data_IF_183210165153
#
_entry.id   IF_183210165153
#
_cell.length_a   1.000
_cell.length_b   1.000
_cell.length_c   1.000
_cell.angle_alpha   90.00
_cell.angle_beta   90.00
_cell.angle_gamma   90.00
#
_symmetry.space_group_name_H-M   'P 1'
#
loop_
_entity.id
_entity.type
_entity.pdbx_description
1 polymer ?
#
# COMPACT_ATOMS: atom_id res chain seq x y z
N UNK A 1 -2.55 -23.32 9.93
CA UNK A 1 -2.53 -22.13 9.11
C UNK A 1 -1.03 -22.43 7.90
N UNK A 2 -1.65 -21.87 6.78
CA UNK A 2 -0.26 -21.50 5.81
C UNK A 2 0.92 -21.11 6.26
N UNK A 3 2.18 -20.91 6.06
CA UNK A 3 3.30 -20.66 6.55
C UNK A 3 3.23 -19.08 5.81
N UNK A 4 3.76 -17.85 7.29
CA UNK A 4 3.96 -17.08 6.86
C UNK A 4 4.75 -16.37 6.57
N UNK A 5 5.34 -15.21 5.77
CA UNK A 5 6.80 -14.61 4.94
C UNK A 5 7.60 -14.26 6.50
N UNK A 6 6.74 -14.14 8.07
CA UNK A 6 7.78 -14.10 8.95
C UNK A 6 7.85 -15.12 9.55
N UNK A 7 7.38 -15.87 9.64
CA UNK A 7 7.26 -17.37 10.49
C UNK A 7 8.76 -17.64 11.06
N UNK A 8 9.23 -17.91 10.06
CA UNK A 8 10.82 -17.82 9.94
C UNK A 8 12.06 -17.00 10.54
N UNK A 9 11.30 -15.86 10.87
CA UNK A 9 11.90 -15.10 11.75
C UNK A 9 11.66 -14.91 13.35
N UNK A 10 10.59 -15.79 13.87
CA UNK A 10 10.36 -15.98 14.91
C UNK A 10 11.05 -17.26 15.98
N UNK A 11 11.52 -16.70 16.91
CA UNK A 11 12.21 -17.47 17.69
C UNK A 11 10.97 -18.75 18.31
N UNK A 12 11.63 -19.58 19.28
CA UNK A 12 10.45 -20.55 19.72
C UNK A 12 9.99 -19.91 21.22
N UNK A 13 10.52 -18.66 21.92
CA UNK A 13 9.88 -17.85 22.64
C UNK A 13 8.35 -17.28 21.90
N UNK A 14 8.62 -16.56 20.87
CA UNK A 14 7.96 -15.49 20.42
C UNK A 14 6.79 -16.73 19.59
N UNK A 15 7.17 -17.96 19.11
CA UNK A 15 6.24 -18.97 19.10
C UNK A 15 4.99 -19.22 20.60
N UNK A 16 5.85 -19.41 21.49
CA UNK A 16 5.10 -20.27 22.25
C UNK A 16 4.30 -18.67 23.09
N UNK A 17 4.93 -17.60 22.98
CA UNK A 17 3.61 -16.24 23.77
C UNK A 17 2.67 -16.27 22.49
N UNK A 18 2.60 -16.55 21.34
CA UNK A 18 1.51 -16.00 20.63
C UNK A 18 0.72 -17.75 20.46
N UNK A 19 0.97 -18.93 20.63
CA UNK A 19 0.10 -19.54 21.10
C UNK A 19 -0.56 -19.67 22.50
N UNK A 20 -0.16 -18.62 23.48
CA UNK A 20 -0.74 -18.22 24.53
C UNK A 20 -1.40 -17.10 24.37
N UNK A 21 -1.21 -16.71 23.97
CA UNK A 21 -1.98 -15.08 23.56
C UNK A 21 -2.43 -14.95 22.08
N UNK A 22 -3.55 -15.40 21.73
CA UNK A 22 -4.20 -15.90 20.71
C UNK A 22 -4.98 -14.03 19.88
N UNK A 23 -4.27 -13.34 19.46
CA UNK A 23 -4.58 -12.45 18.69
C UNK A 23 -5.78 -12.42 18.14
N UNK A 24 -7.33 -11.73 18.64
CA UNK A 24 -8.06 -11.58 17.97
C UNK A 24 -8.23 -10.43 16.78
N UNK A 25 -8.61 -10.95 15.80
CA UNK A 25 -9.04 -10.33 14.26
C UNK A 25 -9.81 -9.06 14.67
N UNK A 26 -9.15 -8.39 13.98
CA UNK A 26 -10.36 -7.11 13.69
C UNK A 26 -11.45 -7.46 12.42
N UNK A 27 -11.20 -7.75 11.80
CA UNK A 27 -11.86 -8.59 10.77
C UNK A 27 -12.36 -6.89 9.68
N UNK A 28 -12.92 -7.93 8.60
CA UNK A 28 -14.13 -6.76 7.89
C UNK A 28 -15.02 -6.02 8.21
N UNK A 29 -15.44 -4.78 7.97
CA UNK A 29 -16.42 -3.96 8.43
C UNK A 29 -17.69 -3.86 7.35
N UNK A 30 -18.07 -2.82 7.22
CA UNK A 30 -19.70 -2.91 6.15
C UNK A 30 -19.07 -2.00 5.14
N UNK A 31 -18.53 -1.21 5.00
CA UNK A 31 -18.04 0.05 4.03
C UNK A 31 -16.34 0.03 3.70
N UNK A 32 -16.28 -0.97 3.05
CA UNK A 32 -14.67 -0.79 2.55
C UNK A 32 -14.41 0.27 1.51
N UNK A 33 -13.24 0.41 1.40
CA UNK A 33 -12.26 1.64 0.11
C UNK A 33 -10.98 0.88 0.15
N UNK A 34 -10.45 0.38 -0.63
CA UNK A 34 -9.09 0.25 -1.76
C UNK A 34 -8.50 1.38 -1.12
N UNK A 35 -7.03 1.14 -0.98
CA UNK A 35 -6.14 2.41 -0.65
C UNK A 35 -4.60 1.43 -1.43
N UNK A 36 -4.11 2.22 -3.09
CA UNK A 36 -3.19 1.41 -3.06
C UNK A 36 -2.07 2.95 -3.11
N UNK A 37 -0.68 2.68 -2.22
CA UNK A 37 -0.23 3.87 -2.05
C UNK A 37 0.97 3.36 -2.86
N UNK A 38 2.00 4.34 -3.66
CA UNK A 38 3.00 4.61 -3.89
C UNK A 38 3.37 3.51 -5.15
N UNK A 39 2.58 3.19 -6.39
CA UNK A 39 2.78 2.35 -7.33
C UNK A 39 3.05 3.43 -8.05
N UNK A 40 4.02 3.81 -8.54
CA UNK A 40 4.56 4.75 -9.27
C UNK A 40 6.13 4.34 -9.75
N UNK A 41 6.35 5.23 -10.77
CA UNK A 41 7.39 4.92 -11.98
C UNK A 41 8.90 5.16 -10.72
N UNK A 42 9.08 5.71 -9.91
CA UNK A 42 10.18 5.84 -9.02
C UNK A 42 10.45 4.47 -7.93
N UNK A 43 8.95 3.85 -8.17
CA UNK A 43 9.18 2.20 -7.19
C UNK A 43 9.52 1.47 -7.83
N UNK A 44 8.95 0.92 -8.99
CA UNK A 44 8.87 0.25 -10.44
C UNK A 44 10.28 0.06 -11.43
N UNK A 45 10.51 1.35 -11.32
CA UNK A 45 11.24 1.88 -12.55
C UNK A 45 10.54 1.81 -13.94
N UNK A 46 11.35 1.34 -15.11
CA UNK A 46 10.66 1.15 -16.32
C UNK A 46 10.11 -0.35 -17.21
N UNK A 47 11.21 -1.13 -16.38
CA UNK A 47 10.81 -2.21 -16.72
C UNK A 47 11.11 -3.37 -15.37
N UNK A 48 10.47 -4.54 -15.20
CA UNK A 48 11.55 -5.72 -14.39
C UNK A 48 12.57 -6.15 -14.33
N UNK A 49 13.22 -5.72 -13.56
CA UNK A 49 14.79 -5.84 -12.61
C UNK A 49 15.07 -6.17 -11.66
N UNK A 50 16.38 -7.05 -11.74
CA UNK A 50 16.52 -7.13 -9.92
C UNK A 50 17.09 -5.75 -9.71
N UNK A 51 16.81 -5.94 -7.85
CA UNK A 51 17.30 -4.71 -7.38
C UNK A 51 18.66 -3.52 -7.55
N UNK A 52 19.42 -4.60 -7.48
CA UNK A 52 20.77 -3.60 -7.47
C UNK A 52 20.81 -3.56 -9.27
N UNK A 53 20.52 -3.67 -10.26
CA UNK A 53 20.03 -3.42 -11.32
C UNK A 53 19.38 -2.03 -11.71
N UNK A 54 17.95 -2.61 -10.80
CA UNK A 54 17.32 -1.09 -11.10
C UNK A 54 17.37 0.28 -10.22
N UNK A 55 17.85 0.11 -9.15
CA UNK A 55 19.09 1.24 -8.19
C UNK A 55 19.30 2.03 -8.90
N UNK A 56 20.54 1.64 -9.85
CA UNK A 56 21.51 2.41 -11.00
C UNK A 56 20.60 3.48 -11.87
N UNK A 57 18.90 3.27 -11.77
CA UNK A 57 18.31 3.87 -12.99
C UNK A 57 17.23 4.39 -11.88
N UNK A 58 16.62 4.01 -10.97
CA UNK A 58 15.31 4.44 -10.26
C UNK A 58 16.00 3.81 -8.81
N UNK A 59 16.73 4.94 -7.96
CA UNK A 59 16.90 4.94 -6.67
C UNK A 59 16.30 4.46 -5.93
N UNK A 60 14.77 4.78 -6.12
CA UNK A 60 13.92 4.36 -5.35
C UNK A 60 13.13 2.98 -5.16
N UNK A 61 13.88 2.45 -6.43
CA UNK A 61 13.04 0.75 -6.98
C UNK A 61 12.98 -0.55 -5.80
N UNK A 62 12.12 -0.84 -5.88
CA UNK A 62 11.81 -2.18 -5.36
C UNK A 62 12.22 -3.42 -6.38
N UNK A 63 13.02 -3.03 -7.46
CA UNK A 63 13.18 -4.20 -8.12
C UNK A 63 12.16 -5.25 -8.37
N UNK A 64 12.45 -6.66 -8.58
CA UNK A 64 11.97 -7.39 -8.79
C UNK A 64 10.74 -7.82 -8.06
N UNK A 65 10.74 -7.43 -6.89
CA UNK A 65 9.54 -7.25 -5.39
C UNK A 65 8.23 -6.45 -6.06
N UNK A 66 8.50 -5.29 -6.40
CA UNK A 66 7.46 -4.42 -7.15
C UNK A 66 6.80 -5.16 -8.42
N UNK A 67 7.81 -5.71 -9.18
CA UNK A 67 7.13 -6.47 -10.53
C UNK A 67 6.63 -7.67 -10.11
N UNK A 68 6.56 -8.33 -8.80
CA UNK A 68 6.00 -9.63 -8.33
C UNK A 68 4.56 -8.86 -8.13
N UNK A 69 4.53 -8.25 -7.00
CA UNK A 69 3.06 -7.47 -6.61
C UNK A 69 2.44 -7.48 -7.14
N UNK A 70 2.39 -6.94 -8.97
CA UNK A 70 1.94 -6.23 -9.60
C UNK A 70 0.80 -7.23 -10.09
N UNK A 71 0.44 -8.04 -10.11
CA UNK A 71 -0.60 -8.74 -10.79
C UNK A 71 -1.71 -9.30 -10.08
N UNK A 72 -1.08 -9.64 -8.18
CA UNK A 72 -2.05 -9.48 -6.96
C UNK A 72 -2.80 -8.23 -7.07
N UNK A 73 -2.13 -7.32 -7.18
CA UNK A 73 -2.09 -5.76 -7.23
C UNK A 73 -3.78 -5.18 -8.33
N UNK A 74 -3.34 -5.73 -9.20
CA UNK A 74 -4.43 -5.96 -10.51
C UNK A 74 -5.50 -6.78 -10.32
N UNK A 75 -5.30 -7.54 -9.74
CA UNK A 75 -6.30 -8.44 -9.39
C UNK A 75 -6.92 -8.37 -8.04
N UNK A 76 -7.01 -7.74 -7.19
CA UNK A 76 -7.54 -6.82 -6.14
C UNK A 76 -8.27 -5.48 -6.49
N UNK A 77 -7.07 -5.00 -7.47
CA UNK A 77 -7.91 -3.61 -7.93
C UNK A 77 -9.50 -4.08 -9.29
N UNK A 78 -9.33 -5.11 -10.27
CA UNK A 78 -10.25 -5.23 -10.61
C UNK A 78 -11.38 -5.95 -9.58
N UNK A 79 -11.34 -6.40 -8.41
CA UNK A 79 -12.64 -7.05 -8.17
C UNK A 79 -13.19 -5.94 -6.83
N UNK A 80 -12.59 -4.61 -6.47
CA UNK A 80 -12.94 -3.22 -5.70
C UNK A 80 -13.21 -2.83 -7.32
N UNK A 81 -13.38 -2.13 -8.08
CA UNK A 81 -14.10 -2.02 -9.37
C UNK A 81 -15.16 -2.76 -9.80
N UNK A 82 -15.30 -4.13 -9.82
CA UNK A 82 -16.13 -4.68 -10.16
C UNK A 82 -17.30 -4.68 -8.69
N UNK A 83 -16.55 -4.62 -7.55
CA UNK A 83 -17.48 -4.14 -6.29
C UNK A 83 -18.12 -2.70 -5.89
N UNK A 84 -17.85 -1.88 -6.83
CA UNK A 84 -18.03 -0.28 -7.09
C UNK A 84 -17.90 -0.01 -5.67
N UNK A 85 -16.68 -0.07 -4.79
CA UNK A 85 -16.03 0.51 -3.89
C UNK A 85 -15.23 1.43 -3.90
N UNK A 86 -15.47 2.47 -3.37
CA UNK A 86 -14.60 3.49 -3.14
C UNK A 86 -12.47 3.05 -3.34
N UNK A 87 -11.90 3.84 -4.23
CA UNK A 87 -10.93 3.49 -4.99
C UNK A 87 -9.80 4.73 -4.67
N UNK A 88 -8.69 4.36 -3.90
CA UNK A 88 -7.51 6.12 -3.78
C UNK A 88 -6.46 5.27 -4.37
N UNK A 89 -5.86 6.18 -5.36
CA UNK A 89 -4.32 6.01 -5.40
C UNK A 89 -3.71 6.97 -4.76
N UNK A 90 -2.66 6.80 -3.78
CA UNK A 90 -1.31 7.75 -3.56
C UNK A 90 -0.51 7.97 -4.36
N UNK A 91 0.25 8.79 -4.12
CA UNK A 91 1.43 8.87 -4.78
C UNK A 91 1.88 10.00 -4.77
N UNK A 92 3.35 10.47 -5.09
CA UNK A 92 3.95 11.59 -4.55
C UNK A 92 3.41 13.24 -4.63
N UNK A 93 4.13 14.06 -4.33
CA UNK A 93 3.78 15.69 -4.56
C UNK A 93 5.67 15.70 -4.80
N UNK A 94 5.70 16.85 -5.61
CA UNK A 94 6.58 17.67 -5.82
C UNK A 94 6.81 19.00 -4.93
N UNK A 95 7.41 18.97 -4.33
CA UNK A 95 7.78 20.17 -3.02
C UNK A 95 8.61 21.25 -3.52
N UNK A 96 9.50 20.97 -4.89
CA UNK A 96 10.32 22.05 -5.59
C UNK A 96 10.06 23.51 -5.10
N UNK A 97 11.26 23.70 -4.22
CA UNK A 97 11.20 25.38 -3.52
C UNK A 97 10.97 25.40 -2.62
N UNK A 98 10.03 24.54 -1.65
CA UNK A 98 9.90 24.45 -0.28
C UNK A 98 10.96 24.15 0.31
N UNK A 99 11.83 24.90 1.37
CA UNK A 99 13.12 24.92 1.84
C UNK A 99 12.14 23.98 3.02
N UNK A 100 13.08 22.84 3.56
CA UNK A 100 12.74 21.69 4.62
C UNK A 100 11.64 21.17 4.32
N UNK A 101 10.76 21.36 3.94
CA UNK A 101 9.54 20.85 3.59
C UNK A 101 9.16 18.97 3.21
N UNK A 102 10.56 18.53 2.86
CA UNK A 102 10.10 17.03 2.19
C UNK A 102 11.48 16.06 2.99
N UNK A 103 12.25 16.90 3.83
CA UNK A 103 13.49 15.77 4.33
C UNK A 103 14.08 15.79 5.18
N UNK A 104 13.60 15.08 6.19
CA UNK A 104 14.50 14.90 7.42
C UNK A 104 16.26 14.64 7.06
N UNK A 105 15.94 13.99 5.63
CA UNK A 105 17.16 13.48 5.34
C UNK A 105 17.92 14.56 4.36
N UNK A 106 19.55 15.28 3.93
CA UNK A 106 19.45 15.73 2.94
C UNK A 106 19.00 14.83 1.54
N UNK A 107 18.63 15.83 0.72
CA UNK A 107 18.68 15.23 -0.69
C UNK A 107 20.09 14.09 -0.92
N UNK A 108 19.84 13.16 -1.93
CA UNK A 108 21.29 12.82 -2.42
C UNK A 108 21.34 13.82 -3.53
N UNK A 109 22.74 14.21 -3.57
CA UNK A 109 23.54 15.34 -4.61
C UNK A 109 22.64 14.77 -5.73
N UNK A 110 22.54 15.80 -6.66
CA UNK A 110 21.92 15.37 -8.18
C UNK A 110 22.53 14.80 -9.07
N UNK A 111 22.29 14.45 -9.65
CA UNK A 111 22.92 13.54 -10.45
C UNK A 111 23.59 14.59 -11.57
N UNK A 112 24.37 14.77 -12.38
CA UNK A 112 24.73 15.11 -13.61
C UNK A 112 23.94 15.71 -14.04
N UNK A 113 23.35 17.15 -14.31
CA UNK A 113 22.26 17.52 -15.99
C UNK A 113 22.16 16.39 -16.89
N UNK A 114 20.96 15.89 -16.84
CA UNK A 114 20.89 15.11 -18.73
C UNK A 114 19.58 15.05 -18.56
N UNK A 115 18.65 15.00 -20.22
CA UNK A 115 17.60 15.21 -20.59
C UNK A 115 16.83 13.98 -20.05
N UNK A 116 18.02 12.77 -19.71
CA UNK A 116 17.28 11.21 -19.23
C UNK A 116 17.02 11.45 -17.98
N UNK A 117 17.86 12.52 -16.78
CA UNK A 117 17.77 12.85 -15.71
C UNK A 117 16.43 13.29 -15.54
N UNK A 118 16.10 14.53 -16.46
CA UNK A 118 15.30 15.31 -15.96
C UNK A 118 13.88 14.91 -16.37
N UNK A 119 13.62 13.67 -17.49
CA UNK A 119 12.74 12.84 -17.77
C UNK A 119 12.52 11.87 -16.44
N UNK A 120 12.84 11.27 -16.10
CA UNK A 120 13.09 10.20 -14.71
C UNK A 120 12.24 11.24 -13.76
N UNK A 121 13.09 12.71 -13.44
CA UNK A 121 12.41 13.46 -12.55
C UNK A 121 10.57 13.74 -12.86
N UNK A 122 10.43 14.17 -13.82
CA UNK A 122 9.29 14.81 -13.96
C UNK A 122 8.27 13.24 -14.04
N UNK A 123 8.58 12.08 -14.40
CA UNK A 123 7.96 10.88 -14.46
C UNK A 123 7.61 10.50 -13.10
N UNK A 124 8.49 10.74 -12.26
CA UNK A 124 9.21 9.58 -11.03
C UNK A 124 7.91 9.86 -10.01
N UNK A 125 6.74 10.17 -10.54
CA UNK A 125 5.25 10.52 -9.29
C UNK A 125 4.46 9.98 -10.06
N UNK A 126 4.34 9.61 -11.81
CA UNK A 126 3.38 8.95 -12.45
C UNK A 126 3.26 7.44 -11.89
N UNK A 127 1.68 7.01 -11.85
CA UNK A 127 1.29 5.83 -11.72
C UNK A 127 1.43 5.02 -12.53
N UNK A 128 1.96 3.73 -12.80
CA UNK A 128 2.44 2.52 -13.66
C UNK A 128 1.20 2.36 -14.28
N UNK A 129 1.16 1.85 -15.72
CA UNK A 129 0.13 1.96 -16.47
C UNK A 129 -0.72 0.37 -16.25
N UNK A 130 -0.29 -0.54 -15.27
CA UNK A 130 -0.34 -1.85 -15.08
C UNK A 130 -1.57 -1.04 -14.06
N UNK A 131 -1.80 -0.17 -13.17
CA UNK A 131 -2.62 0.04 -12.11
C UNK A 131 -3.14 1.55 -12.67
N UNK A 132 -3.43 1.82 -13.41
CA UNK A 132 -3.90 3.52 -13.99
C UNK A 132 -5.00 3.35 -13.21
N UNK A 133 -5.59 4.94 -12.85
CA UNK A 133 -6.50 5.47 -12.17
C UNK A 133 -7.95 5.15 -13.12
N UNK A 134 -8.37 4.83 -12.71
CA UNK A 134 -10.01 5.17 -13.80
C UNK A 134 -10.44 6.76 -13.39
N UNK A 135 -11.62 6.90 -14.44
CA UNK A 135 -12.23 8.30 -14.33
C UNK A 135 -13.56 8.14 -13.48
N UNK A 136 -13.01 8.71 -12.20
CA UNK A 136 -14.05 8.49 -11.23
C UNK A 136 -12.96 8.08 -9.91
N UNK A 137 -11.87 7.27 -10.23
CA UNK A 137 -11.08 6.74 -8.68
C UNK A 137 -10.53 8.29 -8.27
N UNK A 138 -10.21 8.47 -7.03
CA UNK A 138 -9.65 9.23 -6.23
C UNK A 138 -7.64 9.27 -6.97
N UNK A 139 -7.42 10.59 -7.09
CA UNK A 139 -5.75 10.49 -7.07
C UNK A 139 -5.66 10.83 -5.88
N UNK A 140 -4.49 11.19 -5.38
CA UNK A 140 -4.08 11.86 -3.78
C UNK A 140 -2.72 12.38 -3.73
N UNK A 141 -1.91 13.05 -3.66
CA UNK A 141 -0.47 13.28 -3.62
C UNK A 141 -0.26 13.32 -2.13
N UNK A 142 0.42 13.03 -1.73
CA UNK A 142 1.83 13.35 0.15
C UNK A 142 2.86 13.71 -0.58
N UNK A 143 3.39 14.11 0.79
CA UNK A 143 4.53 14.48 0.72
C UNK A 143 5.13 14.15 2.53
N UNK A 144 4.72 13.16 2.79
CA UNK A 144 4.96 12.29 3.98
C UNK A 144 4.79 10.67 3.99
N UNK A 145 4.82 9.80 4.31
CA UNK A 145 5.09 8.22 4.72
C UNK A 145 3.81 7.85 4.60
N UNK A 146 3.04 8.34 5.33
CA UNK A 146 1.86 7.84 5.84
C UNK A 146 0.31 8.49 4.70
N UNK A 147 -0.07 8.15 3.87
CA UNK A 147 -1.50 8.08 3.60
C UNK A 147 -2.23 9.46 3.82
N UNK A 148 -2.30 9.47 5.52
CA UNK A 148 -3.37 10.67 6.16
C UNK A 148 -2.65 11.66 6.37
N UNK A 149 -1.60 11.86 6.63
CA UNK A 149 -0.82 13.09 7.34
C UNK A 149 -0.77 13.79 5.88
N UNK A 150 -1.53 15.26 6.55
CA UNK A 150 -1.18 16.18 5.12
C UNK A 150 -1.96 16.15 3.99
N UNK A 151 -2.97 15.15 4.01
CA UNK A 151 -3.63 14.93 2.45
C UNK A 151 -5.30 15.06 3.48
N UNK A 152 -6.19 15.35 2.02
CA UNK A 152 -7.48 15.08 2.37
C UNK A 152 -8.21 13.83 2.70
N UNK A 153 -7.48 13.08 2.70
CA UNK A 153 -7.41 11.37 2.67
C UNK A 153 -8.83 11.25 3.74
N UNK A 154 -8.55 11.76 5.14
CA UNK A 154 -9.91 11.40 6.20
C UNK A 154 -11.04 12.30 6.17
N UNK A 155 -11.15 13.35 5.35
CA UNK A 155 -12.63 14.20 4.85
C UNK A 155 -12.87 13.20 3.83
N UNK A 156 -12.37 12.60 3.13
CA UNK A 156 -12.87 11.89 2.08
C UNK A 156 -13.73 10.15 2.26
N UNK A 157 -12.77 10.27 3.40
CA UNK A 157 -13.18 8.60 3.50
C UNK A 157 -14.55 8.90 4.77
N UNK A 158 -14.59 9.54 5.30
CA UNK A 158 -15.26 10.26 6.24
C UNK A 158 -16.39 10.84 5.57
N UNK A 159 -16.37 11.20 4.36
CA UNK A 159 -17.76 11.42 3.57
C UNK A 159 -18.64 10.79 3.32
N UNK A 160 -17.94 9.23 2.35
CA UNK A 160 -17.60 8.48 1.94
C UNK A 160 -18.58 7.09 2.95
N UNK A 161 -18.40 7.53 4.43
CA UNK A 161 -18.76 6.56 5.48
C UNK A 161 -18.04 5.51 5.42
N UNK A 162 -16.80 5.30 5.07
CA UNK A 162 -16.00 3.93 5.09
C UNK A 162 -15.64 3.76 6.69
N UNK A 163 -15.46 2.44 6.71
CA UNK A 163 -15.20 2.57 7.71
C UNK A 163 -14.03 0.94 8.04
N UNK A 164 -13.57 0.60 6.88
CA UNK A 164 -12.94 -0.92 6.67
C UNK A 164 -11.39 -0.05 5.29
N UNK A 165 -10.95 -0.27 5.52
CA UNK A 165 -9.59 0.13 4.48
C UNK A 165 -8.63 -1.01 3.78
N UNK A 166 -8.71 -1.53 2.85
CA UNK A 166 -8.22 -2.39 2.26
C UNK A 166 -6.62 -1.85 1.50
N UNK A 167 -5.70 -2.73 1.82
CA UNK A 167 -4.05 -1.42 1.97
C UNK A 167 -3.69 -2.05 0.80
N UNK A 168 -2.90 -2.14 -0.42
CA UNK A 168 -1.93 -2.60 -1.18
C UNK A 168 -0.59 -1.77 -1.41
N UNK A 169 0.35 -1.87 -1.97
CA UNK A 169 1.80 -0.87 -2.48
C UNK A 169 2.64 -1.31 -1.78
N UNK A 170 3.56 0.10 -1.63
CA UNK A 170 4.72 0.38 -1.41
C UNK A 170 5.03 1.25 -0.15
N UNK A 171 6.20 1.12 0.41
CA UNK A 171 6.72 -0.21 1.06
C UNK A 171 6.33 -0.52 2.47
N UNK A 172 5.91 -2.35 2.49
CA UNK A 172 5.61 -2.31 3.72
C UNK A 172 6.45 -1.57 5.37
N UNK A 173 7.28 -1.59 5.17
CA UNK A 173 7.82 -1.23 5.98
C UNK A 173 8.09 0.43 6.48
N UNK A 174 7.68 0.97 5.21
CA UNK A 174 7.89 2.80 5.16
C UNK A 174 6.05 2.77 5.15
N UNK A 175 5.58 3.66 4.06
CA UNK A 175 4.34 3.71 3.49
C UNK A 175 2.88 3.48 4.53
N UNK A 176 3.30 2.17 3.80
CA UNK A 176 2.20 0.89 4.02
C UNK A 176 1.97 1.50 5.33
N UNK A 177 3.18 0.90 6.35
CA UNK A 177 3.11 0.36 7.96
C UNK A 177 2.63 1.96 8.06
N UNK A 178 3.24 3.34 7.84
CA UNK A 178 2.94 4.41 8.56
C UNK A 178 1.33 4.95 8.35
N UNK A 179 0.83 4.28 7.29
CA UNK A 179 -0.35 4.85 6.97
C UNK A 179 -1.39 3.51 7.43
N UNK A 180 -0.75 2.70 7.69
CA UNK A 180 -1.63 1.39 8.35
C UNK A 180 -1.54 1.96 9.78
N UNK A 181 -0.90 2.03 11.20
CA UNK A 181 -0.74 2.91 12.31
C UNK A 181 -1.58 3.92 12.11
N UNK A 182 -2.25 5.12 11.36
CA UNK A 182 -2.36 6.31 11.36
C UNK A 182 -3.63 5.81 11.41
N UNK A 183 -4.12 4.84 10.01
CA UNK A 183 -5.95 4.63 9.48
C UNK A 183 -5.79 3.81 11.27
N UNK A 184 -5.53 3.21 11.59
CA UNK A 184 -6.34 2.08 12.77
C UNK A 184 -6.06 3.60 13.85
N UNK A 185 -5.24 4.44 13.78
CA UNK A 185 -5.31 5.59 14.93
C UNK A 185 -6.78 6.27 15.19
N UNK A 186 -7.22 6.46 13.53
CA UNK A 186 -8.62 7.21 13.02
C UNK A 186 -9.77 5.87 13.03
N UNK A 187 -9.16 4.90 14.08
CA UNK A 187 -10.30 4.06 14.07
C UNK A 187 -11.10 3.04 12.60
N UNK A 188 -10.32 3.78 11.83
CA UNK A 188 -10.67 2.43 10.42
C UNK A 188 -9.86 0.80 11.10
N UNK A 189 -10.79 0.02 10.04
CA UNK A 189 -10.42 -1.42 10.00
C UNK A 189 -9.51 -1.80 9.11
N UNK A 190 -8.48 -1.61 9.38
CA UNK A 190 -6.89 -1.80 8.55
C UNK A 190 -6.86 -3.39 8.09
N UNK A 191 -6.76 -3.32 6.91
CA UNK A 191 -7.09 -4.79 6.08
C UNK A 191 -5.64 -4.54 4.85
N UNK A 192 -4.35 -5.26 5.54
CA UNK A 192 -3.52 -5.52 4.47
C UNK A 192 -3.17 -6.63 3.91
N UNK A 193 -3.31 -6.35 2.24
CA UNK A 193 -3.17 -7.63 1.28
C UNK A 193 -1.70 -8.10 1.60
N UNK A 194 -1.55 -9.15 2.07
CA UNK A 194 -0.40 -10.05 2.01
C UNK A 194 0.24 -10.19 1.07
N UNK A 195 0.16 -10.29 -0.36
CA UNK A 195 0.67 -10.58 -1.84
C UNK A 195 0.31 -8.86 -2.56
N UNK A 196 -0.09 -8.49 -2.24
CA UNK A 196 -0.60 -6.39 -2.48
C UNK A 196 0.79 -6.11 -2.32
N UNK A 197 1.74 -6.29 -1.31
CA UNK A 197 2.02 -5.12 -0.34
C UNK A 197 4.09 -5.95 -0.64
N UNK A 198 4.66 -4.60 -1.15
CA UNK A 198 5.88 -5.15 -0.85
C UNK A 198 7.32 -4.40 -0.34
N UNK A 199 8.18 -4.37 -0.44
CA UNK A 199 9.78 -3.93 0.29
C UNK A 199 10.86 -4.24 -0.21
N UNK A 200 12.14 -3.59 -0.39
CA UNK A 200 13.43 -3.80 -0.86
C UNK A 200 14.26 -4.89 0.22
N UNK A 201 13.72 -4.88 1.08
CA UNK A 201 14.48 -5.68 2.04
C UNK A 201 13.55 -6.96 2.58
N UNK A 202 13.63 -8.27 2.15
CA UNK A 202 12.79 -9.20 2.88
C UNK A 202 12.44 -9.15 4.35
N UNK A 203 14.17 -9.08 5.35
CA UNK A 203 13.51 -9.09 6.47
C UNK A 203 12.50 -8.08 6.81
N UNK A 204 12.78 -6.43 6.45
CA UNK A 204 12.12 -5.64 6.89
C UNK A 204 10.45 -5.50 6.65
N UNK A 205 10.51 -6.21 5.09
CA UNK A 205 9.34 -6.97 4.50
C UNK A 205 8.52 -7.72 5.72
N UNK A 206 8.78 -8.46 6.02
CA UNK A 206 8.34 -10.06 7.04
C UNK A 206 7.94 -9.45 8.50
N UNK A 207 9.02 -8.52 8.86
CA UNK A 207 9.27 -8.09 9.84
C UNK A 207 8.03 -7.01 10.26
N UNK A 208 7.97 -6.52 9.80
CA UNK A 208 6.66 -5.23 9.23
C UNK A 208 5.24 -5.67 8.87
N UNK A 209 4.96 -6.94 8.62
CA UNK A 209 3.45 -7.51 8.00
C UNK A 209 3.42 -8.28 9.44
N UNK A 210 4.50 -8.71 10.00
CA UNK A 210 4.47 -9.24 11.24
C UNK A 210 3.64 -8.28 12.54
N UNK A 211 4.62 -7.54 12.62
CA UNK A 211 4.30 -6.13 13.94
C UNK A 211 2.86 -5.54 13.38
N UNK A 212 2.53 -5.20 12.03
CA UNK A 212 1.14 -4.83 11.73
C UNK A 212 0.39 -5.52 11.87
N UNK A 213 0.19 -6.98 11.84
CA UNK A 213 -0.50 -7.87 12.07
C UNK A 213 -0.61 -8.49 13.44
N UNK A 214 -0.14 -8.03 14.30
CA UNK A 214 -0.08 -8.09 15.43
C UNK A 214 -0.69 -6.84 16.50
N UNK A 215 -0.73 -5.58 16.08
CA UNK A 215 -0.93 -4.62 16.80
C UNK A 215 -2.12 -3.60 15.61
N UNK A 216 -2.32 -3.80 14.86
CA UNK A 216 -2.51 -2.05 13.95
C UNK A 216 -3.86 -3.12 12.80
N UNK A 217 -3.19 -4.32 12.37
CA UNK A 217 -4.39 -4.52 11.20
C UNK A 217 -4.34 -6.26 11.14
N UNK A 218 -5.47 -6.48 10.04
CA UNK A 218 -5.32 -8.22 9.64
C UNK A 218 -4.88 -8.27 8.60
N UNK A 219 -3.30 -8.96 8.58
CA UNK A 219 -2.83 -9.42 7.21
C UNK A 219 -3.44 -10.40 6.95
N UNK A 220 -3.99 -10.07 5.50
CA UNK A 220 -4.90 -11.52 5.06
C UNK A 220 -4.48 -11.91 3.42
N UNK A 221 -4.42 -13.07 3.19
CA UNK A 221 -4.41 -13.60 1.83
C UNK A 221 -5.33 -12.42 0.77
N UNK A 222 -4.92 -12.67 -0.56
CA UNK A 222 -5.63 -11.74 -1.64
C UNK A 222 -7.18 -12.52 -1.67
N UNK A 223 -6.67 -14.19 -1.56
CA UNK A 223 -8.20 -14.92 -1.64
C UNK A 223 -8.94 -14.36 -1.02
N UNK A 224 -8.38 -14.05 0.85
CA UNK A 224 -9.81 -13.78 1.59
C UNK A 224 -10.21 -12.01 1.41
N UNK A 225 -9.75 -11.46 0.62
CA UNK A 225 -10.49 -9.99 0.26
C UNK A 225 -11.31 -10.32 -1.16
N UNK A 226 -10.51 -11.37 -2.05
CA UNK A 226 -11.45 -11.05 -2.90
C UNK A 226 -13.16 -11.94 -2.57
N UNK A 227 -12.85 -13.07 -1.66
CA UNK A 227 -14.49 -13.67 -1.36
C UNK A 227 -14.89 -12.54 -0.41
N UNK A 228 -14.69 -12.03 -0.02
CA UNK A 228 -15.45 -10.51 1.19
C UNK A 228 -15.72 -9.67 -0.06
N UNK A 229 -14.97 -9.03 -1.13
CA UNK A 229 -15.89 -8.04 -1.94
C UNK A 229 -16.50 -8.76 -2.60
N UNK A 230 -16.79 -10.16 -3.09
CA UNK A 230 -18.09 -11.45 -4.20
C UNK A 230 -18.65 -10.63 -3.26
N UNK A 231 -19.10 -11.06 -1.93
CA UNK A 231 -19.78 -11.34 -0.63
C UNK A 231 -20.57 -10.05 -0.90
N UNK A 232 -19.55 -8.72 -0.63
CA UNK A 232 -20.19 -7.06 -0.94
C UNK A 232 -21.08 -6.99 -1.84
N UNK A 233 -20.40 -7.44 -2.71
CA UNK A 233 -21.26 -7.25 -4.30
C UNK A 233 -22.71 -7.68 -4.04
N UNK A 234 -22.60 -9.29 -3.91
CA UNK A 234 -24.07 -9.84 -4.20
C UNK A 234 -24.60 -9.14 -2.90
N UNK A 235 -24.00 -8.60 -1.71
CA UNK A 235 -25.28 -8.19 -0.77
C UNK A 235 -25.67 -6.79 -1.63
N UNK A 236 -25.13 -5.93 -2.16
CA UNK A 236 -25.30 -4.55 -2.63
C UNK A 236 -26.34 -5.06 -3.85
N UNK A 237 -26.52 -6.23 -4.39
CA UNK A 237 -27.44 -6.17 -5.55
C UNK A 237 -29.08 -6.85 -5.01
N UNK A 238 -28.68 -6.92 -3.47
CA UNK A 238 -30.07 -7.24 -2.96
C UNK A 238 -30.78 -6.52 -2.35
N UNK A 239 -30.16 -4.87 -2.20
CA UNK A 239 -30.91 -3.48 -1.55
C UNK A 239 -32.03 -3.21 -2.61
N UNK A 240 -33.17 -3.16 -2.81
CA UNK A 240 -34.36 -2.08 -3.22
C UNK A 240 -33.46 -1.05 -3.87
N UNK A 241 -33.87 -0.23 -4.53
CA UNK A 241 -33.29 0.97 -5.17
C UNK A 241 -33.51 2.09 -4.30
N UNK A 242 -33.22 2.85 -4.13
CA UNK A 242 -33.58 3.93 -3.43
C UNK A 242 -33.94 5.56 -3.52
#
# INVERSE_FOLDING_TARGET
>A
MPERVWDRFLTEQDRSHLAMSARRRIGFGRKPALLLIDLYRWVFGDRPQPLLEAIKTWPGSCGLAAWQAISPIQTLLQAAREASIPIVHMTGLDHSGIEGWTAWREPPQPAAPSPEADDRRRRRWDIVDEVAPLPGEAVLRKSSPSAFWGTPLVGHLNYLGVDTIITCGESTSGCVRASVVDGCTYRYRMIVVDEGVFDRHEAAHAINLFDMNQKYADVVPLAEVLDYLAKWRAGQNQKPPS
#
